data_IF_455694578918
#
_entry.id   IF_455694578918
#
_cell.length_a   1.000
_cell.length_b   1.000
_cell.length_c   1.000
_cell.angle_alpha   90.00
_cell.angle_beta   90.00
_cell.angle_gamma   90.00
#
_symmetry.space_group_name_H-M   'P 1'
#
loop_
_entity.id
_entity.type
_entity.pdbx_description
1 polymer ?
#
# COMPACT_ATOMS: atom_id res chain seq x y z
N UNK A 1 42.73 -4.41 23.87
CA UNK A 1 41.45 -3.70 23.77
C UNK A 1 40.73 -4.07 22.43
N UNK A 2 41.41 -4.27 21.44
CA UNK A 2 40.83 -3.87 19.32
C UNK A 2 39.95 -5.33 18.98
N UNK A 3 40.11 -6.14 19.53
CA UNK A 3 39.48 -7.24 19.19
C UNK A 3 38.05 -7.18 19.06
N UNK A 4 37.11 -7.12 20.50
CA UNK A 4 35.96 -7.12 20.38
C UNK A 4 35.09 -5.98 19.45
N UNK A 5 36.17 -4.88 19.61
CA UNK A 5 35.31 -3.60 18.46
C UNK A 5 35.30 -4.14 17.47
N UNK A 6 36.71 -5.03 16.37
CA UNK A 6 36.32 -5.36 15.29
C UNK A 6 35.12 -6.26 15.52
N UNK A 7 35.50 -7.53 16.29
CA UNK A 7 33.85 -8.20 16.05
C UNK A 7 32.50 -7.60 16.25
N UNK A 8 32.05 -6.58 16.92
CA UNK A 8 31.40 -5.95 17.20
C UNK A 8 30.71 -5.25 15.71
N UNK A 9 31.78 -4.38 14.72
CA UNK A 9 31.74 -4.02 13.50
C UNK A 9 31.49 -5.11 12.32
N UNK A 10 31.58 -6.06 12.81
CA UNK A 10 32.19 -6.88 11.59
C UNK A 10 30.60 -7.66 11.64
N UNK A 11 29.52 -7.84 12.87
CA UNK A 11 28.44 -8.08 12.93
C UNK A 11 27.33 -7.15 12.06
N UNK A 12 27.51 -5.97 12.94
CA UNK A 12 26.79 -4.47 12.02
C UNK A 12 26.77 -4.95 10.57
N UNK A 13 28.24 -5.33 10.25
CA UNK A 13 28.09 -4.75 9.12
C UNK A 13 27.61 -5.61 8.01
N UNK A 14 27.62 -7.12 8.54
CA UNK A 14 26.97 -8.27 8.03
C UNK A 14 25.22 -8.22 7.80
N UNK A 15 24.89 -7.83 9.14
CA UNK A 15 23.61 -7.47 9.11
C UNK A 15 23.00 -6.24 8.14
N UNK A 16 23.86 -5.38 8.12
CA UNK A 16 23.75 -4.28 7.32
C UNK A 16 23.62 -4.91 5.67
N UNK A 17 24.45 -5.60 5.62
CA UNK A 17 24.99 -6.41 4.37
C UNK A 17 23.51 -7.59 3.55
N UNK A 18 23.01 -8.07 4.51
CA UNK A 18 21.97 -9.11 4.72
C UNK A 18 20.51 -8.07 4.88
N UNK A 19 20.54 -6.89 5.36
CA UNK A 19 19.30 -6.53 5.47
C UNK A 19 19.62 -5.61 3.81
N UNK A 20 20.31 -5.03 3.31
CA UNK A 20 20.51 -4.57 2.40
C UNK A 20 19.64 -5.32 1.02
N UNK A 21 20.70 -6.74 0.60
CA UNK A 21 20.03 -7.81 -0.25
C UNK A 21 18.75 -8.35 0.18
N UNK A 22 18.54 -8.46 1.06
CA UNK A 22 16.73 -9.08 1.31
C UNK A 22 15.59 -8.13 0.66
N UNK A 23 15.91 -7.00 1.09
CA UNK A 23 14.96 -5.69 0.76
C UNK A 23 15.40 -5.27 -1.11
N UNK A 24 16.62 -5.31 -1.32
CA UNK A 24 16.24 -5.18 -2.87
C UNK A 24 16.14 -6.57 -3.52
N UNK A 25 15.97 -7.48 -2.89
CA UNK A 25 15.26 -8.78 -3.82
C UNK A 25 13.30 -8.53 -3.29
N UNK A 26 13.31 -8.06 -2.50
CA UNK A 26 11.64 -7.73 -2.20
C UNK A 26 11.35 -6.30 -2.99
N UNK A 27 12.30 -5.32 -3.53
CA UNK A 27 12.02 -4.00 -4.20
C UNK A 27 11.77 -4.85 -5.72
N UNK A 28 12.18 -6.02 -6.12
CA UNK A 28 11.48 -6.49 -7.35
C UNK A 28 10.16 -7.31 -7.39
N UNK A 29 9.84 -7.70 -6.10
CA UNK A 29 8.42 -8.06 -5.72
C UNK A 29 7.59 -6.85 -5.46
N UNK A 30 7.81 -5.85 -4.90
CA UNK A 30 6.78 -5.17 -4.34
C UNK A 30 6.56 -4.01 -5.24
N UNK A 31 6.75 -4.06 -6.70
CA UNK A 31 6.33 -3.47 -7.55
C UNK A 31 5.17 -3.08 -8.65
N UNK A 32 3.94 -3.80 -7.60
CA UNK A 32 2.89 -4.31 -8.33
C UNK A 32 1.70 -3.16 -8.96
N UNK A 33 2.18 -1.91 -8.09
CA UNK A 33 1.37 -0.57 -8.40
C UNK A 33 1.75 0.82 -8.79
N UNK A 34 3.07 0.27 -9.82
CA UNK A 34 3.86 1.13 -10.81
C UNK A 34 3.03 1.28 -11.79
N UNK A 35 2.29 0.40 -12.30
CA UNK A 35 1.58 0.73 -14.29
C UNK A 35 0.63 1.14 -13.84
N UNK A 36 -0.53 0.60 -13.16
CA UNK A 36 -1.84 0.58 -13.06
C UNK A 36 -2.31 0.96 -12.33
N UNK A 37 -3.38 1.99 -11.78
CA UNK A 37 -3.98 2.53 -10.10
C UNK A 37 -5.58 1.54 -10.77
N UNK A 38 -5.95 0.86 -11.00
CA UNK A 38 -7.07 -0.10 -11.48
C UNK A 38 -7.67 -0.15 -9.70
N UNK A 39 -8.95 -0.56 -10.03
CA UNK A 39 -9.90 -1.15 -8.79
C UNK A 39 -9.98 -2.32 -8.69
N UNK A 40 -9.49 -2.80 -9.26
CA UNK A 40 -9.11 -4.19 -9.13
C UNK A 40 -7.82 -5.03 -8.94
N UNK A 41 -7.00 -4.29 -9.09
CA UNK A 41 -5.99 -4.25 -8.10
C UNK A 41 -5.73 -3.72 -6.71
N UNK A 42 -6.45 -2.81 -6.24
CA UNK A 42 -7.06 -2.15 -5.12
C UNK A 42 -7.40 -3.07 -4.04
N UNK A 43 -8.29 -3.91 -4.97
CA UNK A 43 -9.28 -5.06 -4.05
C UNK A 43 -8.42 -6.29 -4.18
N UNK A 44 -8.04 -6.36 -4.77
CA UNK A 44 -6.84 -7.51 -4.85
C UNK A 44 -5.64 -7.40 -3.49
N UNK A 45 -5.29 -6.15 -3.38
CA UNK A 45 -4.64 -6.04 -2.22
C UNK A 45 -4.50 -6.38 -0.98
N UNK A 46 -4.01 -7.61 -0.06
CA UNK A 46 -4.54 -8.04 1.25
C UNK A 46 -3.24 -7.69 1.92
N UNK A 47 -3.54 -7.07 2.68
CA UNK A 47 -2.83 -6.94 3.80
C UNK A 47 -1.57 -7.84 4.37
N UNK A 48 -2.56 -9.69 4.32
CA UNK A 48 -2.28 -10.67 4.90
C UNK A 48 -1.24 -11.25 3.71
N UNK A 49 -1.25 -10.72 2.40
CA UNK A 49 -0.55 -11.57 1.88
C UNK A 49 1.14 -10.91 1.09
N UNK A 50 0.47 -9.52 1.31
CA UNK A 50 1.90 -8.44 1.17
C UNK A 50 2.85 -9.20 3.04
N UNK A 51 1.89 -9.06 4.12
CA UNK A 51 3.09 -10.29 4.99
C UNK A 51 3.21 -10.72 5.21
N UNK A 52 2.45 -11.78 4.63
CA UNK A 52 3.33 -13.26 4.08
C UNK A 52 4.17 -13.33 3.07
N UNK A 53 4.67 -12.63 1.93
CA UNK A 53 5.81 -12.10 0.97
C UNK A 53 6.88 -11.75 1.93
N UNK A 54 6.71 -10.70 2.84
CA UNK A 54 7.82 -10.29 3.68
C UNK A 54 8.20 -10.84 4.19
N UNK A 55 7.51 -11.82 5.13
CA UNK A 55 7.84 -13.17 6.06
C UNK A 55 8.65 -14.07 5.16
N UNK A 56 8.43 -14.20 3.43
CA UNK A 56 8.99 -15.07 2.92
C UNK A 56 8.58 -16.43 2.59
N UNK A 57 7.10 -16.25 3.10
CA UNK A 57 6.41 -17.50 3.20
C UNK A 57 5.20 -17.77 1.70
N UNK A 58 5.07 -16.51 1.17
CA UNK A 58 4.82 -16.56 -0.42
C UNK A 58 5.25 -17.70 -1.06
N UNK A 59 4.71 -18.95 -1.83
CA UNK A 59 4.99 -19.50 -2.23
C UNK A 59 5.46 -19.09 -4.04
N UNK A 60 4.50 -17.70 -4.35
CA UNK A 60 4.20 -17.05 -5.50
C UNK A 60 5.59 -16.43 -5.69
N UNK A 61 6.28 -15.69 -5.04
CA UNK A 61 7.50 -14.75 -5.06
C UNK A 61 8.65 -14.90 -4.51
N UNK A 62 8.99 -16.36 -3.91
CA UNK A 62 10.90 -17.08 -4.01
C UNK A 62 11.61 -15.52 -2.98
N UNK A 63 11.50 -14.56 -2.95
CA UNK A 63 12.25 -13.63 -2.14
C UNK A 63 11.84 -12.91 -1.14
N UNK A 64 11.76 -13.08 -0.15
CA UNK A 64 11.44 -12.66 1.10
C UNK A 64 12.44 -11.53 2.09
N UNK A 65 11.89 -11.32 3.05
CA UNK A 65 13.05 -10.43 3.67
C UNK A 65 12.77 -11.47 5.56
N UNK A 66 13.26 -12.83 5.23
CA UNK A 66 13.00 -13.54 6.65
C UNK A 66 13.56 -13.24 8.00
N UNK A 67 15.44 -13.06 7.69
CA UNK A 67 16.47 -12.21 8.40
C UNK A 67 15.93 -10.92 9.08
N UNK A 68 15.52 -9.86 8.16
CA UNK A 68 15.16 -8.55 8.39
C UNK A 68 14.11 -8.73 8.91
N UNK A 69 13.04 -9.40 9.09
CA UNK A 69 11.77 -9.79 9.45
C UNK A 69 11.84 -10.25 10.93
N UNK A 70 13.06 -11.65 11.43
CA UNK A 70 13.23 -11.81 12.57
C UNK A 70 13.86 -10.91 13.35
N UNK A 71 14.80 -9.89 12.93
CA UNK A 71 15.25 -9.30 13.70
C UNK A 71 14.16 -7.81 14.17
N UNK A 72 13.58 -7.44 13.06
CA UNK A 72 12.24 -6.45 13.62
C UNK A 72 11.43 -6.87 14.03
N UNK A 73 11.08 -8.32 14.16
CA UNK A 73 10.26 -8.95 15.34
C UNK A 73 10.40 -9.17 16.61
N UNK A 74 11.75 -9.68 16.83
CA UNK A 74 12.65 -9.71 17.79
C UNK A 74 12.60 -8.03 18.88
N UNK A 75 12.62 -7.10 17.80
CA UNK A 75 13.03 -5.55 18.22
C UNK A 75 11.21 -5.59 18.61
N UNK A 76 10.12 -5.52 18.08
CA UNK A 76 8.80 -5.28 18.04
C UNK A 76 8.14 -5.90 19.75
N UNK A 77 9.07 -6.92 19.82
CA UNK A 77 7.88 -8.08 20.75
C UNK A 77 8.90 -7.83 22.23
N UNK A 78 8.40 -7.55 23.29
CA UNK A 78 9.22 -7.48 24.78
C UNK A 78 8.96 -9.40 24.93
N UNK A 79 9.58 -9.86 26.11
CA UNK A 79 9.06 -11.28 26.51
C UNK A 79 8.22 -11.29 27.45
N UNK A 80 7.58 -10.17 28.11
CA UNK A 80 6.59 -9.87 28.43
C UNK A 80 5.53 -9.54 28.28
N UNK A 81 5.77 -8.83 27.06
CA UNK A 81 4.79 -8.68 26.51
C UNK A 81 4.13 -10.15 25.42
N UNK A 82 4.91 -11.24 25.26
CA UNK A 82 4.70 -12.17 24.74
C UNK A 82 3.65 -13.05 25.55
N UNK A 83 4.21 -12.89 26.85
CA UNK A 83 3.73 -13.61 28.06
C UNK A 83 2.14 -12.51 28.51
N UNK A 84 1.93 -11.61 28.72
CA UNK A 84 0.52 -11.13 28.62
C UNK A 84 -0.56 -10.98 27.48
N UNK A 85 0.37 -11.53 26.62
CA UNK A 85 -1.11 -11.64 25.24
C UNK A 85 -1.82 -10.45 25.02
N UNK A 86 -1.43 -9.15 25.95
CA UNK A 86 -1.77 -7.86 25.42
C UNK A 86 -1.21 -6.95 24.48
N UNK A 87 -2.25 -7.39 23.30
CA UNK A 87 -2.38 -6.32 22.36
C UNK A 87 -1.59 -6.71 21.17
N UNK A 88 -1.80 -5.80 19.75
CA UNK A 88 -1.77 -5.91 18.62
C UNK A 88 -0.74 -5.98 17.87
N UNK A 89 -0.91 -7.38 16.76
CA UNK A 89 0.08 -8.32 16.04
C UNK A 89 1.10 -7.48 15.80
N UNK A 90 1.99 -7.64 15.95
CA UNK A 90 3.59 -6.99 15.54
C UNK A 90 3.77 -7.16 14.41
N UNK A 91 3.27 -7.73 13.59
CA UNK A 91 3.32 -7.79 12.18
C UNK A 91 2.80 -6.79 11.27
N UNK A 92 1.95 -6.21 11.53
CA UNK A 92 1.71 -4.51 10.85
C UNK A 92 2.49 -3.43 10.92
N UNK A 93 3.07 -4.10 12.23
CA UNK A 93 4.16 -2.52 12.60
C UNK A 93 5.45 -2.73 11.75
N UNK A 94 5.56 -4.13 11.68
CA UNK A 94 7.18 -4.65 10.83
C UNK A 94 6.44 -4.35 9.32
N UNK A 95 5.56 -4.43 9.18
CA UNK A 95 5.29 -4.53 7.49
C UNK A 95 5.05 -3.17 6.97
N UNK A 96 5.01 -1.96 7.60
CA UNK A 96 5.00 -0.41 7.98
C UNK A 96 6.05 -0.39 7.69
N UNK A 97 6.82 -0.75 8.61
CA UNK A 97 8.71 -0.14 9.08
C UNK A 97 9.25 -0.70 7.38
N UNK A 98 9.21 -1.90 7.19
CA UNK A 98 9.16 -2.66 5.95
C UNK A 98 9.05 -1.61 4.82
N UNK A 99 7.86 -1.20 4.55
CA UNK A 99 7.03 -0.27 3.40
C UNK A 99 8.28 1.42 3.74
N UNK A 100 8.43 1.48 4.59
CA UNK A 100 9.19 2.94 4.80
C UNK A 100 9.98 2.70 4.00
N UNK A 101 11.05 1.39 4.34
CA UNK A 101 12.05 1.52 4.23
C UNK A 101 12.61 1.13 2.39
N UNK A 102 11.50 0.61 2.09
CA UNK A 102 11.34 0.74 0.53
C UNK A 102 10.96 2.20 -0.26
N UNK A 103 10.06 2.55 0.62
CA UNK A 103 9.52 3.74 0.53
C UNK A 103 10.99 4.79 0.14
N UNK A 104 11.51 4.79 0.88
CA UNK A 104 13.26 5.36 1.32
C UNK A 104 13.99 5.38 0.21
N UNK A 105 14.18 3.65 0.05
CA UNK A 105 14.79 3.39 -1.48
C UNK A 105 14.28 3.53 -2.61
N UNK A 106 13.33 3.98 -3.09
CA UNK A 106 12.26 3.83 -4.26
C UNK A 106 11.16 4.59 -3.70
N UNK A 107 11.03 6.31 -3.56
CA UNK A 107 9.64 6.64 -3.58
C UNK A 107 8.73 6.68 -4.75
N UNK A 108 8.57 6.03 -5.85
CA UNK A 108 7.91 5.62 -7.03
C UNK A 108 7.67 4.19 -6.99
N UNK A 109 8.19 3.08 -6.17
CA UNK A 109 7.90 1.88 -6.50
C UNK A 109 7.30 1.23 -5.27
N UNK A 110 6.71 2.04 -4.37
CA UNK A 110 6.35 1.01 -2.78
C UNK A 110 4.48 1.30 -3.17
N UNK A 111 3.97 -0.04 -2.93
CA UNK A 111 3.00 -0.04 -2.95
C UNK A 111 2.04 -0.10 -2.29
N UNK A 112 2.74 -0.29 -0.69
CA UNK A 112 1.97 0.30 0.74
C UNK A 112 1.73 1.99 0.66
N UNK A 113 2.69 2.87 0.70
CA UNK A 113 2.29 3.80 0.80
C UNK A 113 1.45 4.57 -0.20
N UNK A 114 1.19 3.81 -1.49
CA UNK A 114 0.21 4.07 -2.07
C UNK A 114 -1.07 3.90 -1.75
N UNK A 115 -1.29 2.92 -1.16
CA UNK A 115 -2.44 1.71 -1.07
C UNK A 115 -2.91 2.58 0.29
N UNK A 116 -2.30 2.65 1.70
CA UNK A 116 -2.57 3.16 2.49
C UNK A 116 -3.04 4.85 2.35
N UNK A 117 -2.62 5.59 1.46
CA UNK A 117 -2.88 6.95 1.29
C UNK A 117 -4.52 6.96 0.05
N UNK A 118 -4.66 5.91 -0.60
CA UNK A 118 -5.98 6.19 -0.75
C UNK A 118 -6.86 5.55 0.03
N UNK A 119 -6.72 4.44 0.78
CA UNK A 119 -7.40 4.45 2.03
C UNK A 119 -8.00 5.33 2.96
N UNK A 120 -6.83 6.23 3.25
CA UNK A 120 -6.69 7.07 4.40
C UNK A 120 -7.44 8.26 3.22
N UNK A 121 -6.84 8.64 2.40
CA UNK A 121 -8.47 9.67 1.74
C UNK A 121 -9.74 9.22 1.25
N UNK A 122 -9.70 8.08 0.91
CA UNK A 122 -11.17 7.52 1.02
C UNK A 122 -11.83 7.87 2.69
N UNK A 123 -11.36 7.44 3.72
CA UNK A 123 -11.78 8.14 5.07
C UNK A 123 -11.89 9.17 5.37
N UNK A 124 -11.98 10.08 4.17
CA UNK A 124 -11.88 11.53 4.32
C UNK A 124 -10.85 12.72 5.30
N UNK A 125 -8.97 11.58 5.28
CA UNK A 125 -8.16 12.38 6.16
C UNK A 125 -8.12 13.80 5.98
N UNK A 126 -7.46 14.76 6.93
CA UNK A 126 -7.30 15.87 6.75
C UNK A 126 -5.80 15.86 5.49
N UNK A 127 -5.44 17.17 4.92
CA UNK A 127 -4.81 17.70 4.12
C UNK A 127 -3.00 17.08 5.19
N UNK A 128 -3.12 17.83 6.13
CA UNK A 128 -2.01 18.52 7.04
C UNK A 128 -1.67 16.90 7.80
N UNK A 129 -2.64 16.15 8.27
CA UNK A 129 -2.55 14.41 8.43
C UNK A 129 -2.08 14.04 7.62
N UNK A 130 -2.31 14.28 6.28
CA UNK A 130 -1.83 13.08 5.18
C UNK A 130 -0.34 13.78 4.61
N UNK A 131 -0.20 14.90 4.86
CA UNK A 131 1.39 16.05 4.65
C UNK A 131 2.42 15.46 6.02
N UNK A 132 1.66 15.38 7.18
CA UNK A 132 2.35 14.59 8.59
C UNK A 132 3.17 13.26 8.15
N UNK A 133 2.09 12.57 7.81
CA UNK A 133 1.86 11.11 7.36
C UNK A 133 2.89 10.68 6.11
N UNK A 134 2.78 11.43 5.18
CA UNK A 134 4.23 11.71 4.09
C UNK A 134 5.65 11.97 3.92
N UNK A 135 5.70 12.91 5.18
CA UNK A 135 6.82 13.15 6.14
C UNK A 135 7.79 11.65 6.64
N UNK A 136 6.68 10.95 7.13
CA UNK A 136 7.34 9.94 7.76
C UNK A 136 7.55 8.83 6.42
N UNK A 137 7.10 8.60 5.10
CA UNK A 137 7.59 7.82 4.21
C UNK A 137 6.02 6.84 4.49
N UNK A 138 4.95 7.31 5.40
CA UNK A 138 4.12 6.21 5.80
C UNK A 138 2.70 6.06 4.00
N UNK A 139 3.27 7.33 3.89
CA UNK A 139 1.99 8.03 2.85
C UNK A 139 2.70 8.78 1.31
N UNK A 140 1.98 8.30 0.77
CA UNK A 140 1.96 9.60 -0.85
C UNK A 140 1.88 10.55 -0.38
N UNK A 141 2.24 11.77 -1.36
CA UNK A 141 1.71 13.04 -1.23
C UNK A 141 0.36 13.47 -1.16
N UNK A 142 -0.39 14.75 -0.30
CA UNK A 142 -1.99 14.50 -1.14
C UNK A 142 -2.16 14.96 -2.47
N UNK A 143 -1.06 15.68 -3.30
CA UNK A 143 -1.24 15.65 -4.52
C UNK A 143 -1.53 14.55 -5.38
N UNK A 144 -0.60 13.63 -4.64
CA UNK A 144 -0.71 12.32 -5.79
C UNK A 144 -1.94 11.46 -5.09
N UNK A 145 -2.70 12.26 -3.76
CA UNK A 145 -3.64 11.48 -3.60
C UNK A 145 -5.04 11.90 -4.66
N UNK A 146 -4.83 12.62 -5.00
CA UNK A 146 -5.79 13.50 -5.76
C UNK A 146 -5.67 13.17 -6.46
N UNK A 147 -4.68 12.84 -7.85
CA UNK A 147 -4.62 12.51 -9.17
C UNK A 147 -4.72 11.41 -9.39
N UNK A 148 -4.50 10.77 -8.11
CA UNK A 148 -4.81 9.20 -8.00
C UNK A 148 -6.26 8.62 -8.28
N UNK A 149 -7.05 9.50 -7.39
CA UNK A 149 -8.66 9.63 -7.30
C UNK A 149 -9.34 10.23 -8.81
N UNK A 150 -8.30 11.44 -9.28
CA UNK A 150 -9.45 11.91 -10.45
C UNK A 150 -8.36 10.44 -11.65
N UNK A 151 -7.50 9.69 -11.69
CA UNK A 151 -7.42 8.74 -12.52
C UNK A 151 -8.11 7.68 -12.44
N UNK A 152 -8.61 7.10 -11.20
CA UNK A 152 -9.61 6.25 -10.73
C UNK A 152 -11.10 6.68 -11.09
N UNK A 153 -11.47 7.50 -10.78
CA UNK A 153 -13.00 8.17 -11.95
C UNK A 153 -13.36 8.04 -12.69
N UNK A 154 -12.11 8.96 -13.41
CA UNK A 154 -11.98 9.01 -14.80
C UNK A 154 -11.82 8.19 -15.94
N UNK A 155 -11.27 6.70 -15.11
CA UNK A 155 -10.99 5.41 -15.94
C UNK A 155 -12.62 4.48 -15.67
N UNK A 156 -13.18 5.01 -14.15
CA UNK A 156 -14.80 4.05 -13.90
C UNK A 156 -15.87 5.02 -14.96
N UNK A 157 -15.75 6.95 -14.68
CA UNK A 157 -16.50 7.06 -15.51
C UNK A 157 -16.35 6.74 -17.15
N UNK A 158 -15.48 6.28 -17.58
CA UNK A 158 -15.18 6.03 -19.34
C UNK A 158 -16.10 4.60 -19.25
N UNK A 159 -16.22 3.33 -18.07
CA UNK A 159 -16.60 2.29 -18.08
C UNK A 159 -18.48 2.60 -18.26
N UNK A 160 -18.63 3.49 -17.17
CA UNK A 160 -20.01 3.62 -17.51
C UNK A 160 -21.00 4.56 -18.91
N UNK A 161 -19.72 5.18 -19.38
CA UNK A 161 -20.10 5.67 -20.08
C UNK A 161 -20.10 4.97 -21.55
N UNK A 162 -19.52 3.44 -21.22
CA UNK A 162 -19.75 2.41 -22.44
C UNK A 162 -21.19 1.87 -21.80
N UNK A 163 -21.22 1.93 -20.80
CA UNK A 163 -23.10 1.30 -20.51
C UNK A 163 -23.73 1.82 -20.62
N UNK A 164 -23.73 3.30 -20.48
CA UNK A 164 -25.01 4.14 -21.00
C UNK A 164 -25.36 4.18 -22.90
N UNK A 165 -24.17 3.84 -23.46
CA UNK A 165 -24.37 3.45 -24.92
C UNK A 165 -25.25 2.37 -25.06
N UNK A 166 -25.00 0.96 -24.48
CA UNK A 166 -24.92 -0.11 -24.46
C UNK A 166 -26.71 -0.68 -24.14
N UNK A 167 -27.21 0.08 -22.81
CA UNK A 167 -28.01 -0.14 -22.35
C UNK A 167 -28.87 1.15 -21.63
N UNK A 168 -30.03 0.73 -21.75
CA UNK A 168 -31.34 1.96 -21.33
C UNK A 168 -30.81 2.47 -19.64
N UNK A 169 -30.55 3.99 -19.37
CA UNK A 169 -29.91 4.07 -17.85
C UNK A 169 -31.22 5.27 -17.20
N UNK A 170 -31.01 5.03 -16.08
CA UNK A 170 -32.01 6.25 -15.65
C UNK A 170 -31.10 7.38 -14.75
N UNK A 171 -31.58 8.21 -14.64
CA UNK A 171 -30.35 9.47 -13.77
C UNK A 171 -31.58 10.39 -12.91
N UNK A 172 -31.50 10.10 -11.76
CA UNK A 172 -32.31 10.73 -10.17
C UNK A 172 -31.51 11.94 -10.13
N UNK A 173 -31.84 12.66 -10.42
CA UNK A 173 -31.09 14.20 -9.46
C UNK A 173 -31.42 14.16 -7.97
N UNK A 174 -30.72 14.28 -7.16
CA UNK A 174 -30.81 14.27 -5.76
C UNK A 174 -31.74 15.49 -4.85
N UNK A 175 -31.85 16.20 -5.54
CA UNK A 175 -33.07 17.55 -5.29
C UNK A 175 -34.17 17.78 -5.98
N UNK A 176 -34.79 17.07 -6.75
CA UNK A 176 -35.82 17.02 -7.27
C UNK A 176 -37.14 15.93 -6.48
N UNK A 177 -38.47 16.49 -6.57
CA UNK A 177 -38.76 15.45 -5.70
C UNK A 177 -39.54 13.99 -6.57
N UNK A 178 -39.17 12.83 -6.44
CA UNK A 178 -39.56 11.82 -7.27
C UNK A 178 -40.48 11.57 -7.81
N UNK A 179 -40.97 12.33 -9.04
CA UNK A 179 -42.11 12.20 -9.67
C UNK A 179 -41.65 12.53 -11.20
N UNK A 180 -40.10 12.45 -11.95
CA UNK A 180 -39.63 12.82 -12.92
C UNK A 180 -38.66 11.53 -13.00
N UNK A 181 -38.61 10.73 -13.48
CA UNK A 181 -37.64 10.06 -13.71
C UNK A 181 -37.82 10.26 -15.39
N UNK A 182 -36.58 10.49 -16.14
CA UNK A 182 -36.24 10.73 -17.59
C UNK A 182 -35.31 9.28 -17.69
N UNK A 183 -36.07 8.74 -18.89
CA UNK A 183 -35.34 8.49 -19.92
C UNK A 183 -34.52 7.93 -20.99
N UNK A 184 -33.38 8.02 -21.04
CA UNK A 184 -32.53 8.13 -21.80
C UNK A 184 -32.16 6.98 -22.57
N UNK A 185 -32.62 7.37 -24.24
CA UNK A 185 -31.41 6.28 -25.02
C UNK A 185 -30.14 6.63 -25.37
N UNK A 186 -29.27 6.30 -25.43
CA UNK A 186 -27.70 6.17 -26.50
C UNK A 186 -28.33 6.22 -27.99
N UNK A 187 -28.14 7.39 -28.40
CA UNK A 187 -28.45 7.71 -30.02
C UNK A 187 -26.56 7.39 -30.77
N UNK A 188 -26.89 6.16 -31.07
CA UNK A 188 -25.82 5.59 -32.42
C UNK A 188 -25.56 6.85 -33.21
N UNK A 189 -24.98 7.81 -33.19
CA UNK A 189 -24.78 8.65 -34.41
C UNK A 189 -23.30 7.99 -35.00
N UNK A 190 -23.70 7.55 -36.46
CA UNK A 190 -23.09 6.49 -37.69
C UNK A 190 -22.28 7.95 -38.07
#
# INVERSE_FOLDING_TARGET
>A
MGGKQYLEQFVVNAMQEIGLCELAGLQLTVQHLKRDLSQARLTKLSLNDITATFRGMSMSFGVGTPRLWAVLHWLACTVDQQHQNTQKTPTLVISCIIWMLLYLQSHHNSDGPKFLTLFLKSQGISLKSLDALHVFGITMSYKWAVEAVDQLASVQMSEVCKVMYTQPWFMSHDNVNICQVWVFYGSKSG
#
